data_IF_096428469353
#
_entry.id   IF_096428469353
#
_cell.length_a   1.000
_cell.length_b   1.000
_cell.length_c   1.000
_cell.angle_alpha   90.00
_cell.angle_beta   90.00
_cell.angle_gamma   90.00
#
_symmetry.space_group_name_H-M   'P 1'
#
loop_
_entity.id
_entity.type
_entity.pdbx_description
1 polymer ?
#
# COMPACT_ATOMS: atom_id res chain seq x y z
N UNK A 1 52.56 -44.84 45.45
CA UNK A 1 53.49 -44.16 44.16
C UNK A 1 52.61 -42.84 44.30
N UNK A 2 53.64 -41.76 44.62
CA UNK A 2 54.78 -41.12 44.48
C UNK A 2 54.67 -40.36 43.15
N UNK A 3 55.04 -38.82 44.21
CA UNK A 3 56.12 -37.67 43.38
C UNK A 3 55.38 -37.08 42.77
N UNK A 4 54.95 -35.56 42.75
CA UNK A 4 55.20 -34.54 42.00
C UNK A 4 56.49 -34.56 41.71
N UNK A 5 57.26 -33.40 40.73
CA UNK A 5 57.42 -32.19 40.28
C UNK A 5 57.89 -31.80 39.34
N UNK A 6 58.07 -31.24 38.13
CA UNK A 6 58.66 -29.98 37.51
C UNK A 6 58.37 -29.06 36.76
N UNK A 7 57.83 -27.92 36.92
CA UNK A 7 59.53 -27.04 36.61
C UNK A 7 59.11 -26.14 35.18
N UNK A 8 59.17 -24.60 34.95
CA UNK A 8 59.68 -23.94 35.11
C UNK A 8 60.56 -23.95 33.75
N UNK A 9 60.21 -22.60 33.32
CA UNK A 9 61.52 -21.66 32.50
C UNK A 9 60.80 -20.71 31.17
N UNK A 10 61.00 -19.22 31.85
CA UNK A 10 62.03 -18.65 31.59
C UNK A 10 61.52 -17.86 30.17
N UNK A 11 61.92 -16.30 29.54
CA UNK A 11 62.40 -15.22 30.09
C UNK A 11 62.32 -14.21 29.19
N UNK A 12 61.30 -12.83 30.02
CA UNK A 12 62.19 -11.53 29.45
C UNK A 12 62.42 -11.27 27.63
N UNK A 13 62.33 -10.12 27.20
CA UNK A 13 62.63 -9.05 26.93
C UNK A 13 61.61 -7.48 26.40
N UNK A 14 62.06 -7.16 27.33
CA UNK A 14 62.52 -5.59 26.58
C UNK A 14 62.49 -4.92 25.27
N UNK A 15 61.97 -4.21 24.79
CA UNK A 15 62.35 -2.97 25.90
C UNK A 15 62.15 -1.67 24.51
N UNK A 16 61.70 -0.34 24.30
CA UNK A 16 62.10 0.88 23.77
C UNK A 16 61.84 1.49 22.60
N UNK A 17 61.06 2.23 22.54
CA UNK A 17 60.83 3.75 22.00
C UNK A 17 60.96 4.33 20.74
N UNK A 18 60.32 5.16 20.32
CA UNK A 18 60.53 6.54 19.33
C UNK A 18 60.42 6.16 17.94
N UNK A 19 59.95 6.96 17.53
CA UNK A 19 59.47 8.51 16.68
C UNK A 19 58.44 8.82 16.22
N UNK A 20 58.01 10.60 16.81
CA UNK A 20 57.02 11.12 16.49
C UNK A 20 57.36 11.45 15.17
N UNK A 21 56.03 11.96 14.72
CA UNK A 21 55.92 13.38 13.71
C UNK A 21 55.30 12.24 12.26
N UNK A 22 53.99 13.01 12.37
CA UNK A 22 53.47 12.36 10.92
C UNK A 22 52.08 12.82 10.52
N UNK A 23 51.34 14.22 11.27
CA UNK A 23 49.50 14.07 10.57
C UNK A 23 49.70 14.49 9.40
N UNK A 24 49.03 13.31 9.00
CA UNK A 24 48.64 13.17 7.50
C UNK A 24 46.89 13.63 7.82
N UNK A 25 46.61 14.40 7.67
CA UNK A 25 45.10 15.18 7.42
C UNK A 25 44.83 14.49 6.04
N UNK A 26 44.27 13.46 6.24
CA UNK A 26 43.64 13.18 4.50
C UNK A 26 42.36 13.84 4.81
N UNK A 27 42.90 15.14 4.08
CA UNK A 27 41.67 15.94 3.75
C UNK A 27 41.17 15.54 2.42
N UNK A 28 39.60 14.14 2.55
CA UNK A 28 39.31 13.93 1.60
C UNK A 28 38.40 15.33 0.68
N UNK A 29 38.90 15.71 0.06
CA UNK A 29 38.59 16.82 -1.28
C UNK A 29 36.44 16.35 -1.37
N UNK A 30 35.94 16.73 -1.51
CA UNK A 30 34.58 16.39 -1.32
C UNK A 30 34.21 16.04 -2.64
N UNK A 31 34.06 14.98 -3.15
CA UNK A 31 34.26 14.30 -4.31
C UNK A 31 32.99 15.16 -5.14
N UNK A 32 32.91 15.58 -6.55
CA UNK A 32 32.44 16.60 -6.57
C UNK A 32 31.37 15.72 -7.36
N UNK A 33 29.99 15.29 -6.98
CA UNK A 33 29.40 13.74 -7.23
C UNK A 33 29.10 14.22 -8.86
N UNK A 34 29.19 12.90 -9.35
CA UNK A 34 28.65 12.54 -10.84
C UNK A 34 27.31 12.23 -10.76
N UNK A 35 26.99 12.35 -9.85
CA UNK A 35 25.37 13.18 -10.16
C UNK A 35 25.30 13.99 -11.07
N UNK A 36 24.32 13.72 -12.53
CA UNK A 36 24.86 14.83 -13.67
C UNK A 36 24.52 16.12 -12.94
N UNK A 37 24.44 17.35 -14.04
CA UNK A 37 24.68 18.49 -13.67
C UNK A 37 23.25 18.35 -12.71
N UNK A 38 23.17 19.78 -12.24
CA UNK A 38 21.69 19.99 -11.44
C UNK A 38 21.27 20.51 -12.01
N UNK A 39 21.31 20.90 -13.11
CA UNK A 39 19.81 21.20 -14.21
C UNK A 39 19.42 19.88 -14.93
N UNK A 40 20.18 19.23 -15.28
CA UNK A 40 19.71 17.71 -15.99
C UNK A 40 19.28 17.23 -14.40
N UNK A 41 19.69 17.44 -13.19
CA UNK A 41 18.65 16.51 -12.26
C UNK A 41 17.01 17.74 -12.01
N UNK A 42 17.29 18.70 -12.64
CA UNK A 42 16.15 19.70 -12.67
C UNK A 42 15.11 19.15 -13.36
N UNK A 43 15.47 18.78 -14.45
CA UNK A 43 15.08 18.46 -16.08
C UNK A 43 14.35 17.34 -15.45
N UNK A 44 14.99 15.81 -15.36
CA UNK A 44 14.14 14.81 -14.48
C UNK A 44 13.62 14.66 -13.22
N UNK A 45 13.62 15.96 -12.41
CA UNK A 45 12.87 16.15 -11.74
C UNK A 45 11.07 16.76 -12.03
N UNK A 46 11.03 17.72 -12.71
CA UNK A 46 10.52 19.12 -13.49
C UNK A 46 9.85 17.45 -14.38
N UNK A 47 10.00 16.43 -15.33
CA UNK A 47 9.67 15.43 -15.97
C UNK A 47 8.76 14.44 -15.07
N UNK A 48 9.24 13.97 -13.88
CA UNK A 48 8.66 13.21 -12.95
C UNK A 48 7.38 13.94 -12.53
N UNK A 49 7.74 15.08 -11.45
CA UNK A 49 6.21 15.80 -11.51
C UNK A 49 5.27 15.95 -12.43
N UNK A 50 5.81 16.61 -13.94
CA UNK A 50 4.55 16.01 -14.83
C UNK A 50 4.29 15.45 -14.70
N UNK A 51 4.71 14.13 -15.75
CA UNK A 51 4.35 12.56 -16.12
C UNK A 51 3.48 12.28 -14.71
N UNK A 52 3.64 12.88 -13.12
CA UNK A 52 3.24 12.00 -11.75
C UNK A 52 1.49 12.93 -12.09
N UNK A 53 1.55 14.16 -12.61
CA UNK A 53 0.13 15.20 -12.46
C UNK A 53 -0.61 14.41 -13.60
N UNK A 54 0.14 14.31 -14.76
CA UNK A 54 -0.74 13.67 -16.18
C UNK A 54 -1.33 12.30 -16.24
N UNK A 55 -0.29 11.43 -15.46
CA UNK A 55 -1.10 10.19 -15.30
C UNK A 55 -1.41 9.79 -13.88
N UNK A 56 -2.20 10.83 -13.76
CA UNK A 56 -3.24 10.71 -12.35
C UNK A 56 -2.19 10.16 -10.97
N UNK A 57 -1.26 9.92 -11.18
CA UNK A 57 0.21 9.13 -10.04
C UNK A 57 -0.24 10.14 -8.77
N UNK A 58 0.13 11.42 -9.25
CA UNK A 58 0.32 13.08 -8.12
C UNK A 58 -0.98 13.48 -7.47
N UNK A 59 -2.32 12.02 -8.20
CA UNK A 59 -3.24 12.76 -7.51
C UNK A 59 -3.46 11.19 -6.38
N UNK A 60 -2.60 10.84 -5.72
CA UNK A 60 -2.86 9.88 -4.80
C UNK A 60 -1.68 10.80 -3.75
N UNK A 61 -2.66 11.10 -2.53
CA UNK A 61 -2.01 11.79 -1.53
C UNK A 61 -0.45 11.52 -1.25
N UNK A 62 0.32 12.33 -1.75
CA UNK A 62 2.02 12.00 -1.50
C UNK A 62 2.39 12.30 -0.06
N UNK A 63 1.42 12.27 0.51
CA UNK A 63 1.33 12.89 1.84
C UNK A 63 0.09 11.88 2.89
N UNK A 64 -0.27 10.30 2.20
CA UNK A 64 -0.35 9.62 3.09
C UNK A 64 0.87 9.20 4.14
N UNK A 65 0.91 9.38 5.60
CA UNK A 65 1.59 8.81 6.63
C UNK A 65 2.28 7.55 6.38
N UNK A 66 3.70 7.52 6.51
CA UNK A 66 3.66 5.95 6.06
C UNK A 66 3.01 4.84 6.91
N UNK A 67 2.56 4.65 8.21
CA UNK A 67 1.08 4.18 8.70
C UNK A 67 -0.01 3.89 7.79
N UNK A 68 -0.48 5.45 7.49
CA UNK A 68 -1.87 5.25 6.17
C UNK A 68 -0.98 4.22 4.96
N UNK A 69 0.43 3.92 4.36
CA UNK A 69 0.87 3.97 3.01
C UNK A 69 1.07 2.36 3.49
N UNK A 70 1.51 2.20 4.43
CA UNK A 70 1.51 0.71 4.69
C UNK A 70 0.53 0.05 5.20
N UNK A 71 -0.60 0.75 5.51
CA UNK A 71 -2.38 -0.02 6.12
C UNK A 71 -2.82 -0.04 4.62
N UNK A 72 -2.86 0.62 3.76
CA UNK A 72 -2.98 0.51 2.02
C UNK A 72 -2.60 -0.70 1.73
N UNK A 73 -1.59 -0.81 1.58
CA UNK A 73 -0.66 -2.13 0.92
C UNK A 73 -0.68 -3.27 1.33
N UNK A 74 -1.24 -3.45 2.73
CA UNK A 74 -1.39 -4.36 3.56
C UNK A 74 -2.95 -5.23 3.08
N UNK A 75 -3.88 -4.06 3.32
CA UNK A 75 -5.12 -4.18 2.44
C UNK A 75 -5.54 -4.80 0.97
N UNK A 76 -4.70 -3.85 0.20
CA UNK A 76 -4.45 -4.51 -1.61
C UNK A 76 -3.65 -5.92 -1.45
N UNK A 77 -2.71 -6.55 -0.51
CA UNK A 77 -2.06 -7.64 -0.86
C UNK A 77 -3.42 -8.67 -0.08
N UNK A 78 -4.15 -8.46 0.86
CA UNK A 78 -4.64 -9.41 1.55
C UNK A 78 -6.05 -9.53 0.46
N UNK A 79 -6.21 -8.47 -0.17
CA UNK A 79 -7.35 -8.69 -1.46
C UNK A 79 -6.98 -9.20 -2.30
N UNK A 80 -5.73 -9.45 -2.85
CA UNK A 80 -4.91 -9.92 -3.70
C UNK A 80 -5.10 -11.33 -3.62
N UNK A 81 -4.64 -11.82 -2.27
CA UNK A 81 -3.91 -12.86 -1.87
C UNK A 81 -5.09 -13.92 -1.50
N UNK A 82 -6.36 -12.60 -1.43
CA UNK A 82 -7.83 -13.29 -1.18
C UNK A 82 -7.42 -14.34 0.67
N UNK A 83 -6.30 -13.74 1.24
CA UNK A 83 -6.41 -14.35 2.29
C UNK A 83 -6.39 -12.85 3.64
N UNK A 84 -6.83 -12.84 4.66
CA UNK A 84 -7.11 -12.76 6.09
C UNK A 84 -5.60 -12.55 6.75
N UNK A 85 -5.14 -11.93 7.18
CA UNK A 85 -3.89 -11.63 8.28
C UNK A 85 -3.42 -13.34 8.59
N UNK A 86 -2.44 -13.97 7.97
CA UNK A 86 -2.40 -15.12 8.16
C UNK A 86 -2.89 -16.15 7.38
N UNK A 87 -3.34 -17.72 7.49
CA UNK A 87 -3.51 -18.46 6.47
C UNK A 87 -5.55 -18.34 6.38
N UNK A 88 -5.77 -17.58 6.59
CA UNK A 88 -7.18 -17.46 7.05
C UNK A 88 -7.87 -17.13 5.52
N UNK A 89 -8.90 -17.99 4.79
CA UNK A 89 -9.58 -17.12 3.71
C UNK A 89 -10.13 -16.12 4.00
N UNK A 90 -10.43 -15.01 3.11
CA UNK A 90 -10.90 -13.76 2.77
C UNK A 90 -12.54 -14.09 2.80
N UNK A 91 -13.50 -13.78 4.30
CA UNK A 91 -14.70 -13.85 3.86
C UNK A 91 -15.43 -12.88 2.89
N UNK A 92 -16.55 -13.11 2.46
CA UNK A 92 -16.79 -11.64 1.28
C UNK A 92 -17.66 -10.93 2.17
N UNK A 93 -17.61 -10.81 3.48
CA UNK A 93 -18.06 -9.96 4.49
C UNK A 93 -16.72 -8.63 4.90
N UNK A 94 -15.56 -9.53 4.14
CA UNK A 94 -14.30 -9.02 4.91
C UNK A 94 -14.09 -8.22 3.36
N UNK A 95 -14.08 -8.94 2.61
CA UNK A 95 -13.74 -8.26 1.16
C UNK A 95 -14.64 -6.68 0.94
N UNK A 96 -15.93 -6.82 1.17
CA UNK A 96 -16.67 -5.56 1.86
C UNK A 96 -15.65 -4.41 2.42
N UNK A 97 -15.34 -4.81 3.93
CA UNK A 97 -14.67 -3.58 4.65
C UNK A 97 -13.45 -3.61 4.22
N UNK A 98 -12.50 -4.38 3.72
CA UNK A 98 -11.59 -4.12 2.92
C UNK A 98 -11.96 -2.83 1.61
N UNK A 99 -12.66 -3.22 0.85
CA UNK A 99 -12.73 -2.22 -0.01
C UNK A 99 -13.55 -0.83 0.53
N UNK A 100 -14.00 -0.74 1.25
CA UNK A 100 -14.80 0.13 1.95
C UNK A 100 -13.35 1.33 2.44
N UNK A 101 -12.61 0.60 3.57
CA UNK A 101 -11.59 1.53 4.12
C UNK A 101 -10.74 2.03 3.02
N UNK A 102 -10.20 1.23 1.41
CA UNK A 102 -9.71 1.19 0.80
C UNK A 102 -10.45 2.49 0.25
N UNK A 103 -11.25 2.84 -0.07
CA UNK A 103 -12.14 4.29 -0.57
C UNK A 103 -12.15 5.49 0.16
N UNK A 104 -12.26 4.95 1.46
CA UNK A 104 -12.13 5.80 2.46
C UNK A 104 -10.33 6.42 2.64
N UNK A 105 -9.56 5.52 2.30
CA UNK A 105 -7.89 6.05 1.95
C UNK A 105 -7.73 7.03 0.67
N UNK A 106 -8.98 7.11 -0.26
CA UNK A 106 -9.00 7.61 -1.39
C UNK A 106 -8.56 7.15 -2.23
N UNK A 107 -8.35 5.55 -2.18
CA UNK A 107 -7.79 4.83 -3.65
C UNK A 107 -9.33 4.68 -4.64
N UNK A 108 -9.09 4.68 -5.70
CA UNK A 108 -9.91 4.93 -6.67
C UNK A 108 -10.27 3.14 -7.03
N UNK A 109 -11.36 2.51 -7.23
CA UNK A 109 -12.28 1.34 -7.54
C UNK A 109 -11.20 0.79 -8.40
N UNK A 110 -11.02 1.28 -9.54
CA UNK A 110 -9.44 0.83 -10.29
C UNK A 110 -8.64 0.54 -10.32
N UNK A 111 -8.01 0.78 -9.18
CA UNK A 111 -6.64 0.40 -8.37
C UNK A 111 -6.82 -1.05 -7.79
N UNK A 112 -7.79 -0.68 -6.63
CA UNK A 112 -8.75 -2.33 -6.72
C UNK A 112 -9.36 -3.60 -7.38
N UNK A 113 -9.49 -3.02 -7.92
CA UNK A 113 -9.94 -4.03 -9.19
C UNK A 113 -9.03 -4.67 -10.16
N UNK A 114 -7.49 -3.82 -9.82
CA UNK A 114 -6.47 -4.31 -10.62
C UNK A 114 -5.80 -5.63 -9.80
N UNK A 115 -5.97 -5.26 -8.70
CA UNK A 115 -5.86 -6.09 -7.24
C UNK A 115 -6.46 -7.58 -6.90
N UNK A 116 -7.65 -6.96 -6.76
CA UNK A 116 -8.90 -8.15 -6.64
C UNK A 116 -9.75 -8.11 -7.73
N UNK A 117 -9.69 -9.65 -8.04
CA UNK A 117 -11.40 -10.09 -8.63
C UNK A 117 -12.18 -10.15 -8.19
N UNK A 118 -13.25 -9.81 -8.06
CA UNK A 118 -14.56 -10.17 -7.16
C UNK A 118 -14.88 -11.73 -7.77
N UNK A 119 -15.38 -12.32 -6.66
CA UNK A 119 -15.86 -14.22 -7.13
C UNK A 119 -17.91 -13.67 -7.42
N UNK A 120 -17.46 -13.91 -8.92
CA UNK A 120 -19.27 -13.86 -9.04
C UNK A 120 -19.92 -14.53 -9.00
N UNK A 121 -20.78 -14.47 -7.36
CA UNK A 121 -21.74 -15.31 -6.86
C UNK A 121 -22.73 -15.55 -7.77
N UNK A 122 -23.40 -16.91 -8.11
CA UNK A 122 -24.03 -17.48 -8.93
C UNK A 122 -25.49 -18.17 -7.87
N UNK A 123 -25.85 -16.75 -7.33
CA UNK A 123 -26.92 -16.58 -6.07
C UNK A 123 -28.13 -16.03 -6.96
N UNK A 124 -29.49 -16.56 -6.68
CA UNK A 124 -30.39 -16.26 -6.88
C UNK A 124 -30.54 -14.69 -6.49
N UNK A 125 -31.25 -13.60 -7.50
CA UNK A 125 -31.09 -12.68 -7.12
C UNK A 125 -32.19 -11.73 -6.10
N UNK A 126 -33.19 -12.60 -5.86
CA UNK A 126 -33.50 -12.33 -4.60
C UNK A 126 -33.41 -12.38 -3.59
N UNK A 127 -32.48 -13.40 -3.11
CA UNK A 127 -31.44 -13.76 -1.77
C UNK A 127 -30.69 -12.48 -1.74
N UNK A 128 -30.14 -12.05 -3.14
CA UNK A 128 -29.28 -11.27 -2.72
C UNK A 128 -29.77 -9.86 -2.54
N UNK A 129 -30.54 -9.51 -2.91
CA UNK A 129 -31.72 -8.46 -2.74
C UNK A 129 -31.50 -8.05 -1.01
N UNK A 130 -32.09 -9.19 -0.66
CA UNK A 130 -33.20 -9.20 0.96
C UNK A 130 -31.24 -9.10 1.50
N UNK A 131 -30.46 -9.84 1.20
CA UNK A 131 -29.13 -10.26 1.94
C UNK A 131 -28.19 -8.26 2.02
N UNK A 132 -28.49 -8.00 0.97
CA UNK A 132 -28.07 -6.70 0.64
C UNK A 132 -28.75 -5.34 1.29
N UNK A 133 -29.95 -5.79 1.40
CA UNK A 133 -31.32 -4.69 2.15
C UNK A 133 -30.55 -4.79 3.88
N UNK A 134 -30.33 -5.95 4.71
CA UNK A 134 -30.17 -6.09 5.73
C UNK A 134 -28.64 -5.55 5.72
N UNK A 135 -27.45 -5.77 4.93
CA UNK A 135 -26.51 -5.67 4.82
C UNK A 135 -25.84 -3.89 5.25
N UNK A 136 -27.10 -3.39 3.93
CA UNK A 136 -26.88 -1.71 4.29
C UNK A 136 -27.39 -1.03 5.71
N UNK A 137 -28.68 -1.60 5.93
CA UNK A 137 -29.21 -1.69 7.02
C UNK A 137 -28.08 -1.62 8.51
N UNK A 138 -27.40 -2.34 7.69
CA UNK A 138 -25.91 -2.88 9.06
C UNK A 138 -25.09 -2.10 9.19
N UNK A 139 -24.12 -1.88 8.02
CA UNK A 139 -23.06 -1.43 7.75
C UNK A 139 -23.19 -0.06 7.32
N UNK A 140 -24.13 0.55 6.43
CA UNK A 140 -24.28 1.58 5.68
C UNK A 140 -22.70 1.97 4.50
N UNK A 141 -22.42 0.90 3.79
CA UNK A 141 -21.46 0.88 3.03
C UNK A 141 -22.30 1.77 1.49
N UNK A 142 -21.08 2.36 1.34
CA UNK A 142 -21.13 3.38 -0.02
C UNK A 142 -21.74 2.00 -1.25
N UNK A 143 -22.51 2.62 -2.14
CA UNK A 143 -22.98 2.03 -3.16
C UNK A 143 -21.87 1.54 -4.11
N UNK A 144 -20.94 2.51 -4.02
CA UNK A 144 -19.20 1.67 -4.66
C UNK A 144 -19.01 0.43 -4.40
N UNK A 145 -19.26 0.40 -3.44
CA UNK A 145 -18.02 -1.34 -2.56
C UNK A 145 -19.11 -2.46 -3.08
N UNK A 146 -20.73 -1.72 -3.38
CA UNK A 146 -21.40 -3.32 -4.01
C UNK A 146 -21.34 -3.43 -5.36
N UNK A 147 -20.91 -2.40 -6.35
CA UNK A 147 -20.61 -1.85 -7.28
C UNK A 147 -19.28 -2.80 -7.64
N UNK A 148 -18.42 -2.66 -6.77
CA UNK A 148 -17.29 -3.38 -6.96
C UNK A 148 -16.81 -5.16 -6.42
N UNK A 149 -18.10 -5.30 -5.84
CA UNK A 149 -18.52 -7.62 -5.58
C UNK A 149 -19.36 -7.32 -7.24
N UNK A 150 -19.66 -6.59 -7.81
CA UNK A 150 -20.61 -6.97 -8.66
C UNK A 150 -21.80 -7.05 -8.80
N UNK A 151 -22.71 -6.64 -7.57
CA UNK A 151 -24.18 -5.94 -7.48
C UNK A 151 -24.72 -4.77 -8.47
N UNK A 152 -25.51 -5.60 -9.20
CA UNK A 152 -25.98 -4.99 -10.58
C UNK A 152 -26.87 -3.17 -10.00
N UNK A 153 -27.00 -2.18 -10.59
CA UNK A 153 -27.52 -0.99 -10.51
C UNK A 153 -28.81 -1.33 -10.08
N UNK A 154 -29.80 -2.33 -10.66
CA UNK A 154 -31.41 -2.52 -10.94
C UNK A 154 -31.53 -2.97 -9.05
N UNK A 155 -30.20 -3.92 -9.28
CA UNK A 155 -30.48 -4.44 -8.00
C UNK A 155 -30.51 -3.57 -6.76
N UNK A 156 -29.20 -2.82 -6.91
CA UNK A 156 -28.69 -1.64 -5.72
C UNK A 156 -29.97 -0.54 -5.09
N UNK A 157 -30.88 0.14 -7.10
CA UNK A 157 -32.08 0.40 -6.63
C UNK A 157 -33.10 -0.43 -6.48
N UNK A 158 -33.53 -1.00 -6.43
CA UNK A 158 -34.76 -2.54 -6.06
C UNK A 158 -34.48 -2.15 -4.40
N UNK A 159 -33.04 -2.85 -3.61
CA UNK A 159 -32.61 -2.51 -2.63
C UNK A 159 -33.00 -0.56 -1.45
N UNK A 160 -33.75 -0.07 -2.51
CA UNK A 160 -33.56 1.26 -1.91
C UNK A 160 -31.98 2.22 -1.36
N UNK A 161 -31.34 1.15 -2.29
CA UNK A 161 -29.90 2.19 -1.49
C UNK A 161 -29.18 3.24 -2.62
N UNK A 162 -29.79 3.06 -3.82
CA UNK A 162 -29.35 4.12 -5.08
C UNK A 162 -31.06 4.67 -4.80
N UNK A 163 -30.70 5.60 -5.47
CA UNK A 163 -32.03 6.77 -5.82
C UNK A 163 -32.53 6.06 -7.12
N UNK A 164 -33.86 6.34 -7.17
CA UNK A 164 -34.33 6.12 -8.88
C UNK A 164 -33.95 7.03 -10.12
N UNK A 165 -33.72 6.35 -10.96
CA UNK A 165 -32.85 6.87 -11.88
C UNK A 165 -33.92 7.85 -12.46
N UNK A 166 -33.32 9.32 -12.55
CA UNK A 166 -33.93 10.09 -13.13
C UNK A 166 -34.70 10.10 -14.27
N UNK A 167 -36.28 9.76 -14.48
CA UNK A 167 -36.83 9.74 -15.82
C UNK A 167 -36.08 10.62 -16.56
N UNK A 168 -35.73 10.44 -17.53
CA UNK A 168 -34.85 11.47 -18.53
C UNK A 168 -36.30 12.01 -19.16
N UNK A 169 -36.69 13.55 -18.68
CA UNK A 169 -37.66 14.41 -19.07
C UNK A 169 -37.22 14.64 -20.53
N UNK A 170 -38.00 14.00 -21.08
CA UNK A 170 -37.98 14.23 -22.94
C UNK A 170 -37.70 15.68 -22.82
N UNK A 171 -36.83 16.17 -23.87
CA UNK A 171 -36.88 17.06 -24.27
C UNK A 171 -37.83 17.67 -24.61
N UNK A 172 -39.29 18.71 -24.48
CA UNK A 172 -39.93 19.14 -25.34
C UNK A 172 -39.68 19.82 -26.79
N UNK A 173 -40.21 19.48 -27.87
CA UNK A 173 -39.44 19.97 -29.01
C UNK A 173 -40.54 21.73 -28.74
N UNK A 174 -39.56 22.58 -29.07
CA UNK A 174 -40.07 24.01 -29.14
C UNK A 174 -40.48 23.97 -30.50
#
# INVERSE_FOLDING_TARGET
MSLSPFASVTSMASGTRSKLTGDKTRRTRPVKNRRGSPEAVEKRRAARAFNDVLTGRGATPSLLDGRTEKRRQRLIKELRENKARGTRELKPLDVLHRVSELLELGVPLGTIRKAAKPRKLAVEPTAVLEAVRRLHAAYGFRPEVYRFVGIGDDLLRAAGILAAKPTRRGRQPR
#
